data_IF_910776946107
#
_entry.id   IF_910776946107
#
_cell.length_a   1.000
_cell.length_b   1.000
_cell.length_c   1.000
_cell.angle_alpha   90.00
_cell.angle_beta   90.00
_cell.angle_gamma   90.00
#
_symmetry.space_group_name_H-M   'P 1'
#
loop_
_entity.id
_entity.type
_entity.pdbx_description
1 polymer ?
#
# COMPACT_ATOMS: atom_id res chain seq x y z
N UNK A 1 49.49 38.48 -40.51
CA UNK A 1 50.23 38.93 -39.09
C UNK A 1 49.87 37.32 -38.61
N UNK A 2 50.35 36.38 -38.39
CA UNK A 2 50.33 35.07 -37.80
C UNK A 2 50.34 35.50 -36.66
N UNK A 3 49.40 34.25 -36.19
CA UNK A 3 49.40 33.25 -35.24
C UNK A 3 48.41 32.43 -35.00
N UNK A 4 48.32 30.85 -35.48
CA UNK A 4 47.62 29.63 -34.81
C UNK A 4 47.77 30.01 -33.36
N UNK A 5 46.33 29.39 -32.98
CA UNK A 5 46.42 28.41 -31.99
C UNK A 5 45.30 27.29 -32.20
N UNK A 6 45.42 26.23 -32.47
CA UNK A 6 45.23 24.97 -32.51
C UNK A 6 45.32 24.49 -30.73
N UNK A 7 43.98 24.12 -30.44
CA UNK A 7 44.05 22.96 -29.35
C UNK A 7 43.72 21.76 -29.87
N UNK A 8 44.03 20.82 -29.92
CA UNK A 8 43.74 19.47 -30.21
C UNK A 8 44.12 18.62 -28.88
N UNK A 9 43.51 18.09 -28.20
CA UNK A 9 43.50 17.07 -26.90
C UNK A 9 42.36 16.73 -26.41
N UNK A 10 42.06 15.06 -26.59
CA UNK A 10 41.09 14.96 -25.73
C UNK A 10 39.87 14.14 -26.31
N UNK A 11 39.49 13.13 -27.01
CA UNK A 11 38.65 12.53 -26.92
C UNK A 11 38.52 11.59 -25.30
N UNK A 12 38.09 12.76 -24.56
CA UNK A 12 37.21 12.13 -23.39
C UNK A 12 36.23 11.28 -24.17
N UNK A 13 36.11 9.73 -24.52
CA UNK A 13 34.91 8.86 -24.70
C UNK A 13 35.07 9.03 -22.48
N UNK A 14 33.74 9.88 -22.39
CA UNK A 14 33.53 9.45 -20.90
C UNK A 14 32.57 8.03 -21.03
N UNK A 15 32.91 7.00 -21.09
CA UNK A 15 32.39 6.03 -20.20
C UNK A 15 32.15 6.09 -19.04
N UNK A 16 31.87 7.32 -18.60
CA UNK A 16 31.65 7.65 -17.14
C UNK A 16 29.75 7.29 -16.91
N UNK A 17 29.85 6.15 -16.36
CA UNK A 17 28.42 5.12 -15.95
C UNK A 17 27.70 6.53 -15.53
N UNK A 18 27.39 6.93 -16.61
CA UNK A 18 26.08 8.45 -15.90
C UNK A 18 24.98 6.95 -15.19
N UNK A 19 25.39 7.04 -13.45
CA UNK A 19 24.31 6.94 -13.51
C UNK A 19 22.47 7.40 -13.48
N UNK A 20 22.04 7.14 -13.85
CA UNK A 20 20.99 7.73 -14.65
C UNK A 20 20.72 8.11 -13.28
N UNK A 21 20.14 10.15 -13.17
CA UNK A 21 19.74 10.13 -11.73
C UNK A 21 18.52 9.33 -11.58
N UNK A 22 18.37 9.13 -9.98
CA UNK A 22 17.56 7.54 -9.67
C UNK A 22 16.42 8.79 -9.48
N UNK A 23 15.21 9.16 -10.52
CA UNK A 23 14.02 10.52 -10.13
C UNK A 23 13.45 9.11 -9.49
N UNK A 24 13.27 9.67 -8.02
CA UNK A 24 11.93 8.98 -7.35
C UNK A 24 10.52 9.21 -8.31
N UNK A 25 9.78 8.65 -8.88
CA UNK A 25 8.48 8.74 -9.34
C UNK A 25 7.59 8.69 -8.02
N UNK A 26 6.90 9.47 -7.97
CA UNK A 26 5.41 9.76 -7.02
C UNK A 26 4.34 9.03 -8.21
N UNK A 27 3.53 7.84 -7.23
CA UNK A 27 2.39 7.05 -7.71
C UNK A 27 1.38 6.93 -6.81
N UNK A 28 0.43 7.53 -7.69
CA UNK A 28 -0.98 7.62 -6.80
C UNK A 28 -1.74 6.79 -7.49
N UNK A 29 -2.00 6.13 -6.97
CA UNK A 29 -3.45 5.43 -7.58
C UNK A 29 -4.46 5.12 -6.04
N UNK A 30 -5.65 5.08 -6.81
CA UNK A 30 -7.38 4.91 -6.37
C UNK A 30 -7.36 3.47 -6.68
N UNK A 31 -8.04 2.91 -5.23
CA UNK A 31 -9.08 1.59 -5.82
C UNK A 31 -9.21 1.59 -7.07
N UNK A 32 -9.60 0.74 -7.65
CA UNK A 32 -10.90 0.51 -8.91
C UNK A 32 -12.29 0.13 -9.08
N UNK A 33 -12.10 -0.96 -8.32
CA UNK A 33 -13.91 -1.69 -7.98
C UNK A 33 -13.98 -1.88 -6.23
N UNK A 34 -15.43 -2.12 -5.82
CA UNK A 34 -15.55 -2.88 -4.85
C UNK A 34 -14.96 -4.20 -4.44
N UNK A 35 -14.30 -4.48 -5.92
CA UNK A 35 -13.47 -5.87 -5.52
C UNK A 35 -12.29 -6.28 -5.20
N UNK A 36 -11.33 -4.39 -4.91
CA UNK A 36 -10.22 -4.19 -4.42
C UNK A 36 -10.14 -3.83 -2.72
N UNK A 37 -11.32 -3.58 -2.70
CA UNK A 37 -11.26 -3.59 -0.72
C UNK A 37 -12.57 -4.35 -0.42
N UNK A 38 -12.20 -5.25 0.29
CA UNK A 38 -12.66 -6.40 0.97
C UNK A 38 -13.02 -6.48 2.32
N UNK A 39 -13.86 -7.19 2.83
CA UNK A 39 -13.48 -7.16 4.17
C UNK A 39 -14.47 -8.74 4.49
N UNK A 40 -13.43 -9.78 5.47
CA UNK A 40 -13.44 -10.57 5.62
C UNK A 40 -13.78 -11.52 7.52
N UNK A 41 -15.01 -11.65 8.14
CA UNK A 41 -15.30 -12.09 9.44
C UNK A 41 -14.45 -13.47 9.48
N UNK A 42 -13.51 -13.68 10.34
CA UNK A 42 -13.05 -14.39 10.86
C UNK A 42 -13.61 -15.58 11.47
N UNK A 43 -14.51 -15.23 12.28
CA UNK A 43 -15.33 -16.43 12.83
C UNK A 43 -16.17 -17.42 11.55
N UNK A 44 -17.17 -16.10 11.13
CA UNK A 44 -17.79 -17.18 10.21
C UNK A 44 -16.85 -17.38 8.39
N UNK A 45 -15.81 -16.49 8.60
CA UNK A 45 -15.13 -17.16 6.57
C UNK A 45 -15.93 -16.71 5.81
N UNK A 46 -17.04 -15.60 6.48
CA UNK A 46 -17.59 -14.79 5.02
C UNK A 46 -16.92 -13.35 4.95
N UNK A 47 -17.75 -13.33 3.61
CA UNK A 47 -17.14 -12.10 3.04
C UNK A 47 -18.10 -11.19 3.31
N UNK A 48 -17.56 -9.46 3.61
CA UNK A 48 -18.23 -8.82 3.61
C UNK A 48 -18.21 -7.66 2.42
N UNK A 49 -18.61 -8.21 1.40
CA UNK A 49 -18.82 -7.04 0.21
C UNK A 49 -19.11 -5.95 -0.54
N UNK A 50 -20.67 -5.89 0.46
CA UNK A 50 -21.47 -4.88 0.47
C UNK A 50 -21.44 -3.69 1.21
N UNK A 51 -20.24 -3.43 2.47
CA UNK A 51 -19.88 -2.50 2.80
C UNK A 51 -19.67 -0.96 2.16
N UNK A 52 -20.26 -0.27 2.49
CA UNK A 52 -20.07 1.17 1.95
C UNK A 52 -18.54 2.01 2.58
N UNK A 53 -18.00 1.38 3.95
CA UNK A 53 -16.80 1.53 4.29
C UNK A 53 -15.60 0.60 4.73
N UNK A 54 -15.52 0.43 5.11
CA UNK A 54 -13.69 -0.54 5.98
C UNK A 54 -13.87 -0.18 7.48
N UNK A 55 -13.99 -1.33 8.14
CA UNK A 55 -13.83 -1.52 9.28
C UNK A 55 -12.46 -1.76 10.28
N UNK A 56 -11.69 -0.78 10.33
CA UNK A 56 -10.69 -1.33 10.76
C UNK A 56 -10.50 -2.13 12.44
N UNK A 57 -10.29 -3.45 12.60
CA UNK A 57 -10.62 -4.92 13.48
C UNK A 57 -11.80 -4.90 13.53
N UNK A 58 -12.51 -4.64 13.75
CA UNK A 58 -14.13 -4.89 14.59
C UNK A 58 -14.91 -3.86 13.52
N UNK A 59 -16.25 -5.34 13.32
CA UNK A 59 -17.46 -4.38 12.55
C UNK A 59 -18.31 -3.37 13.51
N UNK A 60 -18.19 -3.79 15.19
CA UNK A 60 -18.72 -2.92 15.78
C UNK A 60 -18.20 -2.60 17.41
N UNK A 61 -18.93 -1.89 18.15
CA UNK A 61 -18.17 -1.52 19.50
C UNK A 61 -18.22 -2.67 20.34
N UNK A 62 -18.59 -3.36 20.29
CA UNK A 62 -18.76 -4.76 20.60
C UNK A 62 -17.14 -5.69 20.86
N UNK A 63 -16.78 -5.49 19.45
CA UNK A 63 -15.48 -5.98 19.40
C UNK A 63 -15.74 -7.63 19.43
N UNK A 64 -17.03 -8.03 19.16
CA UNK A 64 -17.16 -9.50 18.95
C UNK A 64 -16.21 -10.60 17.96
N UNK A 65 -16.45 -9.61 16.47
CA UNK A 65 -15.96 -10.69 15.61
C UNK A 65 -15.34 -10.54 15.19
N UNK A 66 -13.89 -10.06 14.85
CA UNK A 66 -12.73 -9.23 14.26
C UNK A 66 -12.51 -9.56 12.49
N UNK A 67 -12.59 -8.65 12.72
CA UNK A 67 -12.48 -8.43 10.60
C UNK A 67 -11.08 -8.48 10.05
N UNK A 68 -10.93 -9.21 8.86
CA UNK A 68 -9.74 -9.04 7.94
C UNK A 68 -10.42 -7.79 6.84
N UNK A 69 -9.13 -6.91 6.84
CA UNK A 69 -9.39 -5.60 6.01
C UNK A 69 -8.33 -6.02 4.79
N UNK A 70 -8.81 -6.39 3.58
CA UNK A 70 -7.79 -6.55 2.39
C UNK A 70 -7.69 -5.58 1.52
N UNK A 71 -6.89 -4.89 0.82
CA UNK A 71 -6.58 -4.27 -0.39
C UNK A 71 -5.86 -4.34 -1.60
N UNK A 72 -6.62 -4.33 -2.53
CA UNK A 72 -5.78 -4.30 -3.89
C UNK A 72 -5.49 -3.25 -4.51
N UNK A 73 -4.06 -2.98 -4.79
CA UNK A 73 -4.01 -1.98 -5.78
C UNK A 73 -3.51 -2.56 -7.33
N UNK A 74 -3.71 -1.82 -8.31
CA UNK A 74 -3.45 -2.05 -9.83
C UNK A 74 -2.42 -0.93 -9.88
N UNK A 75 -0.51 -1.67 -9.59
CA UNK A 75 0.35 0.01 -9.67
C UNK A 75 1.33 -0.17 -10.46
N UNK A 76 1.57 0.72 -11.62
CA UNK A 76 2.60 -0.18 -12.66
C UNK A 76 4.07 0.22 -12.19
N UNK A 77 4.63 -0.76 -10.77
CA UNK A 77 5.83 -0.60 -10.66
C UNK A 77 6.88 -1.63 -11.54
N UNK A 78 7.32 -1.00 -12.43
CA UNK A 78 8.71 -1.84 -13.30
C UNK A 78 9.34 -2.88 -11.94
N UNK A 79 9.25 -4.18 -13.05
CA UNK A 79 9.84 -4.87 -12.22
C UNK A 79 11.48 -4.27 -11.56
N UNK A 80 11.67 -5.11 -10.76
CA UNK A 80 13.30 -4.12 -10.29
C UNK A 80 13.12 -2.84 -9.79
N UNK A 81 12.11 -2.07 -9.92
CA UNK A 81 12.06 -1.30 -9.05
C UNK A 81 12.62 -1.13 -7.66
N UNK A 82 13.07 0.01 -7.29
CA UNK A 82 13.15 0.45 -5.10
C UNK A 82 12.16 1.10 -5.30
N UNK A 83 11.46 0.17 -4.06
CA UNK A 83 10.56 1.47 -3.39
C UNK A 83 10.84 1.99 -2.35
N UNK A 84 11.12 3.14 -2.40
CA UNK A 84 11.69 4.55 -1.24
C UNK A 84 10.65 4.43 -0.34
N UNK A 85 9.43 4.10 -0.48
CA UNK A 85 8.56 4.61 0.28
C UNK A 85 6.85 4.48 -0.03
N UNK A 86 6.42 3.85 0.59
CA UNK A 86 4.67 3.03 0.20
C UNK A 86 3.98 3.74 1.92
N UNK A 87 2.88 3.98 1.42
CA UNK A 87 1.80 3.94 2.34
C UNK A 87 -0.06 3.97 1.71
N UNK A 88 -0.70 3.42 2.34
CA UNK A 88 -2.28 3.79 1.96
C UNK A 88 -2.66 5.28 2.94
N UNK A 89 -3.56 5.98 2.13
CA UNK A 89 -3.81 7.02 2.74
C UNK A 89 -5.30 7.12 2.94
N UNK A 90 -6.08 7.34 3.96
CA UNK A 90 -7.68 6.51 4.53
C UNK A 90 -8.22 8.32 4.19
N UNK A 91 -9.50 8.24 4.44
CA UNK A 91 -10.31 9.10 4.76
C UNK A 91 -11.05 8.40 6.19
N UNK A 92 -11.40 9.45 7.23
CA UNK A 92 -12.04 8.96 8.14
C UNK A 92 -13.68 8.97 7.91
N UNK A 93 -14.72 8.20 7.58
CA UNK A 93 -15.94 8.27 7.05
C UNK A 93 -17.28 8.70 8.65
N UNK A 94 -16.44 7.73 9.55
CA UNK A 94 -16.71 7.92 11.34
C UNK A 94 -15.38 8.04 12.35
N UNK A 95 -15.60 8.42 13.29
CA UNK A 95 -15.06 8.15 14.46
C UNK A 95 -15.53 7.01 15.32
N UNK A 96 -16.23 7.03 15.63
CA UNK A 96 -17.50 5.64 16.63
C UNK A 96 -16.37 6.01 17.89
N UNK A 97 -16.23 7.48 18.04
CA UNK A 97 -16.14 8.15 19.75
C UNK A 97 -14.76 8.25 19.55
N UNK A 98 -13.61 7.93 18.80
CA UNK A 98 -12.43 8.22 18.59
C UNK A 98 -11.74 8.14 20.13
N UNK A 99 -11.77 7.43 20.63
CA UNK A 99 -10.49 7.47 22.16
C UNK A 99 -9.83 6.08 22.32
N UNK A 100 -10.92 5.50 21.41
CA UNK A 100 -9.80 3.21 21.68
C UNK A 100 -8.97 3.50 20.58
N UNK A 101 -7.50 2.99 21.23
CA UNK A 101 -6.63 2.46 20.80
C UNK A 101 -7.01 1.72 19.37
N UNK A 102 -6.26 1.61 18.53
CA UNK A 102 -6.35 0.36 17.01
C UNK A 102 -5.28 0.18 16.91
N UNK A 103 -4.89 -1.03 16.76
CA UNK A 103 -3.38 -1.63 16.42
C UNK A 103 -3.56 -2.86 15.04
N UNK A 104 -3.66 -2.56 14.24
CA UNK A 104 -2.98 -3.09 12.73
C UNK A 104 -1.65 -4.25 12.94
N UNK A 105 -1.27 -5.24 12.29
CA UNK A 105 -0.42 -5.77 11.42
C UNK A 105 -1.25 -5.35 9.92
N UNK A 106 0.05 -5.50 9.03
CA UNK A 106 -0.28 -5.47 7.53
C UNK A 106 0.96 -5.71 7.43
N UNK A 107 0.60 -6.75 6.16
CA UNK A 107 1.04 -7.70 5.32
C UNK A 107 0.69 -7.63 3.66
N UNK A 108 1.88 -8.31 2.82
CA UNK A 108 1.90 -8.31 1.00
C UNK A 108 0.76 -9.67 1.44
N UNK A 109 0.08 -9.57 -0.09
CA UNK A 109 0.08 -11.07 -0.25
C UNK A 109 1.41 -11.50 -1.86
N UNK A 110 2.31 -12.15 -1.58
CA UNK A 110 3.42 -12.34 -2.58
C UNK A 110 2.39 -12.94 -4.06
N UNK A 111 1.74 -13.39 -4.28
CA UNK A 111 1.22 -13.50 -5.55
C UNK A 111 1.19 -12.47 -6.23
N UNK A 112 1.75 -12.16 -7.45
CA UNK A 112 2.26 -11.42 -8.45
C UNK A 112 0.74 -11.19 -9.19
N UNK A 113 0.16 -10.00 -9.13
CA UNK A 113 -0.94 -9.75 -10.68
C UNK A 113 -2.14 -10.23 -9.35
N UNK A 114 -1.77 -10.55 -8.46
CA UNK A 114 -3.19 -10.77 -7.55
C UNK A 114 -4.62 -10.89 -8.10
N UNK A 115 -5.31 -11.73 -8.60
CA UNK A 115 -6.90 -11.46 -8.67
C UNK A 115 -7.59 -10.76 -8.17
N UNK A 116 -8.68 -10.53 -8.25
CA UNK A 116 -9.68 -9.28 -7.84
C UNK A 116 -10.18 -10.38 -6.36
N UNK A 117 -10.58 -9.30 -5.44
CA UNK A 117 -11.47 -10.37 -4.31
C UNK A 117 -12.64 -11.02 -4.41
N UNK A 118 -13.04 -11.88 -4.37
CA UNK A 118 -14.41 -12.34 -4.75
C UNK A 118 -15.00 -12.79 -3.31
N UNK A 119 -16.28 -13.11 -3.30
CA UNK A 119 -17.32 -13.13 -2.17
C UNK A 119 -17.74 -14.54 -2.12
N UNK A 120 -16.02 -15.24 -2.21
CA UNK A 120 -16.63 -16.59 -1.87
C UNK A 120 -16.13 -16.63 -0.68
N UNK A 121 -16.51 -17.56 0.45
CA UNK A 121 -15.61 -17.86 1.44
C UNK A 121 -14.44 -17.78 1.70
N UNK A 122 -14.16 -17.78 2.51
CA UNK A 122 -11.93 -17.31 2.74
C UNK A 122 -11.35 -17.33 1.71
N UNK A 123 -11.77 -15.57 0.69
CA UNK A 123 -11.03 -15.38 -0.14
C UNK A 123 -10.04 -14.67 0.32
N UNK A 124 -9.82 -13.81 1.63
CA UNK A 124 -9.47 -13.12 2.13
C UNK A 124 -8.27 -13.91 2.87
N UNK A 125 -8.53 -14.94 4.12
CA UNK A 125 -7.82 -15.95 4.75
C UNK A 125 -7.46 -16.92 4.28
N UNK A 126 -8.16 -17.18 2.97
CA UNK A 126 -7.50 -18.29 1.94
C UNK A 126 -5.92 -18.31 1.46
N UNK A 127 -5.79 -16.72 0.91
CA UNK A 127 -4.96 -16.30 0.51
C UNK A 127 -3.47 -16.38 1.66
N UNK A 128 -3.12 -17.22 1.58
CA UNK A 128 -2.07 -18.01 2.43
C UNK A 128 -0.13 -17.59 2.40
N UNK A 129 0.02 -17.82 0.77
CA UNK A 129 1.44 -16.65 0.21
C UNK A 129 1.25 -15.57 0.38
N UNK A 130 1.54 -15.29 1.79
CA UNK A 130 1.96 -13.91 2.50
C UNK A 130 3.17 -13.25 2.49
N UNK A 131 3.43 -12.01 2.66
CA UNK A 131 5.21 -11.52 3.26
C UNK A 131 5.68 -11.97 4.28
N UNK A 132 6.96 -12.53 4.43
CA UNK A 132 7.67 -12.74 5.80
C UNK A 132 7.48 -11.39 6.31
N UNK A 133 7.80 -10.40 6.03
CA UNK A 133 8.30 -9.18 6.85
C UNK A 133 6.13 -8.53 7.37
N UNK A 134 6.42 -8.03 8.59
CA UNK A 134 5.32 -7.60 8.78
C UNK A 134 5.36 -5.75 8.87
N UNK A 135 4.09 -5.39 9.13
CA UNK A 135 3.92 -3.63 9.48
C UNK A 135 3.23 -3.67 10.28
N UNK A 136 3.59 -2.70 11.46
CA UNK A 136 2.39 -2.73 12.74
C UNK A 136 2.01 -1.45 12.61
N UNK A 137 0.69 -0.87 12.85
CA UNK A 137 -0.22 0.07 12.10
C UNK A 137 -0.48 0.60 13.63
N UNK A 138 0.06 1.49 14.66
CA UNK A 138 -1.12 2.30 15.63
C UNK A 138 -1.70 2.93 15.21
N UNK A 139 -2.78 3.24 14.71
CA UNK A 139 -4.01 4.08 14.10
C UNK A 139 -4.06 5.13 15.27
N UNK A 140 -3.83 6.20 14.71
CA UNK A 140 -4.30 7.22 15.27
C UNK A 140 -5.46 7.36 15.85
N UNK A 141 -6.15 8.54 16.76
CA UNK A 141 -7.38 8.70 17.14
C UNK A 141 -7.74 9.41 16.34
N UNK A 142 -8.88 8.41 15.42
CA UNK A 142 -9.87 9.84 14.52
C UNK A 142 -10.96 10.57 14.86
N UNK A 143 -10.60 11.78 15.14
CA UNK A 143 -11.59 12.44 16.43
C UNK A 143 -12.71 13.65 14.81
N UNK A 144 -12.62 13.50 13.60
CA UNK A 144 -12.91 14.38 12.78
C UNK A 144 -13.21 13.28 11.61
N UNK A 145 -14.60 13.55 11.28
CA UNK A 145 -14.93 13.31 9.63
C UNK A 145 -14.21 13.65 8.50
N UNK A 146 -14.08 13.24 8.04
CA UNK A 146 -12.87 13.41 6.69
C UNK A 146 -11.12 13.72 6.95
N UNK A 147 -11.12 13.81 7.97
CA UNK A 147 -9.36 13.49 8.57
C UNK A 147 -8.68 12.87 7.38
N UNK A 148 -7.42 12.84 7.32
CA UNK A 148 -6.66 11.85 6.37
C UNK A 148 -5.77 11.48 7.39
N UNK A 149 -5.68 10.06 7.16
CA UNK A 149 -4.53 8.93 7.88
C UNK A 149 -4.27 8.45 7.14
N UNK A 150 -2.53 7.82 7.55
CA UNK A 150 -1.50 7.43 6.46
C UNK A 150 -1.09 6.25 7.34
N UNK A 151 -0.84 4.75 6.90
CA UNK A 151 -0.34 3.93 7.56
C UNK A 151 1.45 4.07 7.42
N UNK A 152 1.79 3.69 8.39
CA UNK A 152 3.41 3.29 8.42
C UNK A 152 3.77 3.37 6.65
N UNK A 153 5.20 3.69 6.67
CA UNK A 153 5.80 3.05 5.83
C UNK A 153 5.72 1.40 5.84
N UNK A 154 5.41 1.04 4.47
CA UNK A 154 4.74 -0.26 4.01
C UNK A 154 5.49 -1.02 3.11
N UNK A 155 6.69 -0.12 2.78
CA UNK A 155 7.92 -0.32 1.54
C UNK A 155 8.09 -1.83 1.70
N UNK A 156 8.59 -2.29 2.76
CA UNK A 156 8.49 -3.76 3.46
C UNK A 156 8.01 -5.16 3.03
N UNK A 157 7.21 -4.91 3.14
CA UNK A 157 5.76 -5.27 2.28
C UNK A 157 5.58 -5.79 1.26
N UNK A 158 6.09 -5.17 0.01
CA UNK A 158 5.41 -5.04 -1.24
C UNK A 158 6.87 -5.45 -2.30
#
# INVERSE_FOLDING_TARGET
MVKELAFLLGAALLVGLVGSPAYARLIEVRLLSGADDMEEKREANNIDGGSTDLELAYENTNKRVPQLVALRYLVPIPKGAQIINAYVEWTVDETKGGTAPVNLIIDGQLTPHAPAFTTATRDLSGRTERTAAKVKWAVENWTTIGQKSKTPDIASIL
#
